data_IF_935805319480
#
_entry.id   IF_935805319480
#
_cell.length_a   1.000
_cell.length_b   1.000
_cell.length_c   1.000
_cell.angle_alpha   90.00
_cell.angle_beta   90.00
_cell.angle_gamma   90.00
#
_symmetry.space_group_name_H-M   'P 1'
#
loop_
_entity.id
_entity.type
_entity.pdbx_description
1 polymer ?
#
# COMPACT_ATOMS: atom_id res chain seq x y z
N UNK A 1 3.67 -21.51 15.58
CA UNK A 1 4.25 -19.91 15.94
C UNK A 1 2.97 -19.35 16.88
N UNK A 2 2.62 -18.84 17.73
CA UNK A 2 1.63 -17.94 18.62
C UNK A 2 1.98 -16.61 17.36
N UNK A 3 0.61 -16.57 17.34
CA UNK A 3 0.14 -14.95 16.50
C UNK A 3 0.64 -14.27 16.75
N UNK A 4 1.91 -12.97 16.25
CA UNK A 4 2.02 -12.25 16.38
C UNK A 4 1.20 -11.56 15.90
N UNK A 5 0.22 -10.49 16.32
CA UNK A 5 -0.37 -9.70 15.85
C UNK A 5 -0.21 -9.24 14.37
N UNK A 6 -1.19 -8.81 13.03
CA UNK A 6 -0.93 -8.65 11.84
C UNK A 6 -0.04 -7.07 11.88
N UNK A 7 -0.79 -6.25 12.42
CA UNK A 7 -0.19 -4.80 12.73
C UNK A 7 1.09 -4.55 13.39
N UNK A 8 1.95 -5.65 13.64
CA UNK A 8 3.34 -5.50 14.68
C UNK A 8 3.95 -6.40 13.44
N UNK A 9 3.99 -6.99 12.49
CA UNK A 9 4.45 -7.78 11.80
C UNK A 9 4.85 -6.95 9.97
N UNK A 10 5.56 -5.39 10.56
CA UNK A 10 5.47 -4.67 9.08
C UNK A 10 7.12 -4.64 8.60
N UNK A 11 8.22 -4.96 9.88
CA UNK A 11 9.41 -5.52 9.16
C UNK A 11 10.27 -6.56 9.63
N UNK A 12 10.85 -6.88 9.24
CA UNK A 12 12.08 -7.96 9.46
C UNK A 12 12.18 -8.01 10.65
N UNK A 13 13.00 -7.16 11.08
CA UNK A 13 13.10 -6.68 12.55
C UNK A 13 12.41 -6.59 13.22
N UNK A 14 10.74 -6.16 13.63
CA UNK A 14 9.78 -5.76 14.35
C UNK A 14 9.94 -7.40 14.72
N UNK A 15 9.90 -8.93 13.63
CA UNK A 15 9.59 -9.96 13.62
C UNK A 15 10.70 -10.60 14.34
N UNK A 16 11.57 -10.30 13.91
CA UNK A 16 13.30 -10.47 14.85
C UNK A 16 13.03 -10.12 16.50
N UNK A 17 12.38 -9.24 16.75
CA UNK A 17 12.51 -8.06 18.01
C UNK A 17 11.53 -9.39 18.47
N UNK A 18 10.28 -9.34 18.43
CA UNK A 18 8.89 -10.52 18.42
C UNK A 18 8.88 -12.09 18.78
N UNK A 19 9.93 -12.11 18.21
CA UNK A 19 10.01 -14.19 18.01
C UNK A 19 11.94 -14.15 18.64
N UNK A 20 12.59 -12.72 19.60
CA UNK A 20 13.67 -12.90 19.77
C UNK A 20 15.00 -13.73 19.20
N UNK A 21 15.21 -13.42 17.75
CA UNK A 21 15.70 -14.14 16.98
C UNK A 21 16.62 -13.22 16.19
N UNK A 22 17.45 -13.75 15.45
CA UNK A 22 18.59 -13.30 14.46
C UNK A 22 17.56 -12.71 13.34
N UNK A 23 18.32 -11.29 13.14
CA UNK A 23 17.01 -10.87 11.53
C UNK A 23 17.28 -12.00 10.47
N UNK A 24 18.81 -12.49 10.30
CA UNK A 24 19.31 -13.51 9.44
C UNK A 24 18.42 -14.56 9.14
N UNK A 25 18.31 -15.52 11.10
CA UNK A 25 17.20 -16.35 10.67
C UNK A 25 15.84 -16.09 10.10
N UNK A 26 15.17 -15.41 10.37
CA UNK A 26 14.23 -14.61 10.38
C UNK A 26 13.96 -14.78 8.51
N UNK A 27 14.82 -14.19 7.97
CA UNK A 27 15.03 -13.77 6.66
C UNK A 27 15.68 -15.17 5.92
N UNK A 28 15.38 -16.43 6.54
CA UNK A 28 16.05 -17.49 5.73
C UNK A 28 14.33 -18.20 6.00
N UNK A 29 13.98 -18.22 7.22
CA UNK A 29 12.25 -19.11 7.56
C UNK A 29 11.85 -18.40 6.54
N UNK A 30 11.78 -16.92 6.23
CA UNK A 30 10.53 -16.47 4.84
C UNK A 30 11.02 -17.24 3.58
N UNK A 31 12.71 -17.27 2.91
CA UNK A 31 12.68 -17.85 1.91
C UNK A 31 12.45 -19.32 1.61
N UNK A 32 12.61 -20.25 2.82
CA UNK A 32 11.70 -21.33 3.02
C UNK A 32 10.58 -21.47 3.56
N UNK A 33 9.65 -20.38 3.22
CA UNK A 33 8.11 -20.40 3.29
C UNK A 33 7.51 -20.58 5.01
N UNK A 34 8.25 -21.03 5.84
CA UNK A 34 8.08 -21.04 7.29
C UNK A 34 7.38 -20.28 7.68
N UNK A 35 7.42 -18.79 7.51
CA UNK A 35 6.93 -17.91 7.71
C UNK A 35 6.57 -16.96 6.31
N UNK A 36 5.04 -16.60 6.34
CA UNK A 36 4.06 -15.54 5.22
C UNK A 36 4.42 -14.42 5.62
N UNK A 37 4.51 -13.82 4.10
CA UNK A 37 4.22 -12.53 4.00
C UNK A 37 2.66 -11.85 4.18
N UNK A 38 2.67 -11.15 4.91
CA UNK A 38 1.35 -10.58 4.81
C UNK A 38 1.87 -9.34 4.65
N UNK A 39 1.03 -8.79 3.55
CA UNK A 39 0.42 -7.52 3.21
C UNK A 39 -0.61 -7.93 4.27
N UNK A 40 -0.26 -6.16 4.65
CA UNK A 40 -1.54 -5.35 5.48
C UNK A 40 -2.02 -5.01 3.70
N UNK A 41 -3.93 -5.79 3.32
CA UNK A 41 -4.97 -4.45 2.98
C UNK A 41 -5.41 -3.35 3.49
N UNK A 42 -4.25 -2.55 4.18
CA UNK A 42 -4.83 -1.25 3.89
C UNK A 42 -5.06 -0.77 2.68
N UNK A 43 -6.31 -1.31 2.35
CA UNK A 43 -6.90 -0.81 1.57
C UNK A 43 -7.38 0.28 2.11
N UNK A 44 -7.60 1.73 1.66
CA UNK A 44 -8.53 2.94 1.96
C UNK A 44 -10.14 2.51 2.28
N UNK A 45 -10.58 2.32 3.38
CA UNK A 45 -11.94 1.57 3.87
C UNK A 45 -12.75 2.22 2.50
N UNK A 46 -13.31 1.38 1.37
CA UNK A 46 -13.86 1.87 0.41
C UNK A 46 -15.24 2.43 0.93
N UNK A 47 -15.28 3.64 2.09
CA UNK A 47 -16.64 4.17 2.60
C UNK A 47 -17.28 4.71 1.29
N UNK A 48 -17.98 4.95 0.84
CA UNK A 48 -18.73 5.78 -0.02
C UNK A 48 -17.96 7.13 0.17
N UNK A 49 -17.65 7.88 0.85
CA UNK A 49 -17.05 9.24 1.15
C UNK A 49 -15.53 8.86 0.37
N UNK A 50 -14.89 8.01 0.51
CA UNK A 50 -13.60 7.55 0.44
C UNK A 50 -13.73 7.30 -1.07
N UNK A 51 -14.04 6.51 -1.71
CA UNK A 51 -14.41 6.43 -2.84
C UNK A 51 -15.13 7.76 -3.58
N UNK A 52 -16.20 8.37 -3.15
CA UNK A 52 -16.32 9.58 -4.53
C UNK A 52 -15.00 10.49 -4.37
N UNK A 53 -14.25 10.21 -3.02
CA UNK A 53 -13.35 11.67 -2.67
C UNK A 53 -11.86 11.51 -4.02
N UNK A 54 -11.84 9.80 -3.93
CA UNK A 54 -11.02 9.09 -4.95
C UNK A 54 -11.29 9.52 -6.38
N UNK A 55 -12.57 9.49 -6.77
CA UNK A 55 -13.18 9.71 -7.93
C UNK A 55 -13.27 11.21 -8.28
N UNK A 56 -13.26 12.48 -7.55
CA UNK A 56 -13.43 13.65 -7.59
C UNK A 56 -12.24 13.92 -7.61
N UNK A 57 -11.12 13.45 -7.36
CA UNK A 57 -9.27 13.37 -7.15
C UNK A 57 -8.95 12.80 -8.45
N UNK A 58 -9.56 11.92 -9.17
CA UNK A 58 -9.13 11.66 -10.55
C UNK A 58 -9.92 12.40 -11.77
N UNK A 59 -11.13 13.15 -11.62
CA UNK A 59 -12.07 13.77 -12.34
C UNK A 59 -10.87 15.24 -12.51
N UNK A 60 -10.45 16.20 -11.18
CA UNK A 60 -9.60 17.07 -11.70
C UNK A 60 -8.57 17.11 -12.44
N UNK A 61 -7.93 15.69 -12.52
CA UNK A 61 -6.40 15.81 -13.16
C UNK A 61 -7.17 15.21 -14.99
N UNK A 62 -8.40 15.33 -15.13
CA UNK A 62 -8.34 15.06 -16.54
C UNK A 62 -8.05 16.25 -16.99
N UNK A 63 -7.73 16.30 -18.60
CA UNK A 63 -7.57 17.45 -19.29
C UNK A 63 -9.08 17.94 -20.01
N UNK A 64 -9.30 19.14 -19.80
CA UNK A 64 -10.17 19.65 -20.31
C UNK A 64 -11.02 19.49 -21.79
N UNK A 65 -10.29 19.87 -22.41
CA UNK A 65 -9.62 19.66 -23.91
C UNK A 65 -10.02 18.41 -24.57
N UNK A 66 -9.81 17.32 -23.57
CA UNK A 66 -9.73 15.96 -24.27
C UNK A 66 -11.15 15.20 -23.88
N UNK A 67 -12.15 15.80 -23.08
CA UNK A 67 -13.30 15.24 -22.38
C UNK A 67 -14.07 14.89 -23.29
N UNK A 68 -14.68 15.32 -24.76
CA UNK A 68 -15.19 15.13 -25.70
C UNK A 68 -15.39 13.37 -26.37
N UNK A 69 -14.13 13.37 -26.08
CA UNK A 69 -13.38 11.74 -27.39
C UNK A 69 -12.89 10.88 -26.89
N UNK A 70 -12.09 11.69 -26.73
CA UNK A 70 -10.80 10.44 -26.03
C UNK A 70 -9.68 10.96 -24.47
N UNK A 71 -10.57 11.12 -23.25
CA UNK A 71 -10.31 11.89 -22.14
C UNK A 71 -8.76 11.29 -21.95
N UNK A 72 -8.04 12.19 -21.53
CA UNK A 72 -6.73 12.01 -20.97
C UNK A 72 -6.59 12.85 -19.96
N UNK A 73 -5.04 12.44 -19.17
CA UNK A 73 -4.87 13.12 -18.07
C UNK A 73 -4.05 14.06 -18.37
N UNK A 74 -3.83 15.38 -17.52
CA UNK A 74 -3.00 16.21 -17.59
C UNK A 74 -1.67 15.75 -17.32
N UNK A 75 -0.45 16.48 -18.20
CA UNK A 75 1.04 16.31 -17.97
C UNK A 75 1.44 16.40 -16.41
N UNK A 76 0.42 17.28 -15.58
CA UNK A 76 1.00 17.91 -14.25
C UNK A 76 2.43 17.75 -13.61
N UNK A 77 3.21 18.68 -14.58
CA UNK A 77 4.60 18.85 -14.63
C UNK A 77 4.69 19.95 -13.60
N UNK A 78 3.34 20.31 -13.12
CA UNK A 78 3.58 21.74 -12.19
C UNK A 78 3.00 20.68 -10.45
N UNK A 79 3.02 19.78 -10.39
CA UNK A 79 2.40 19.07 -9.53
C UNK A 79 3.39 17.90 -9.12
N UNK A 80 3.29 17.37 -7.49
CA UNK A 80 4.28 16.51 -7.27
C UNK A 80 2.54 15.30 -6.40
N UNK A 81 2.76 14.70 -6.47
CA UNK A 81 2.17 13.37 -5.81
C UNK A 81 2.81 13.15 -4.81
N UNK A 82 2.25 12.92 -3.65
CA UNK A 82 3.07 11.89 -2.39
C UNK A 82 1.86 11.43 -2.01
N UNK A 83 2.23 9.84 -1.73
CA UNK A 83 1.34 8.94 -1.08
C UNK A 83 2.00 8.63 -0.06
#
# INVERSE_FOLDING_TARGET
MEAIPHGQRTTLEQVAGHLNMSRTTIWRRLKEKEIRRITSEMKHALTDANTRAHVEYCLRHLEPCSMHDDPTFRDDMDEVHID
#
